data_IF_307308988611
#
_entry.id   IF_307308988611
#
_cell.length_a   1.000
_cell.length_b   1.000
_cell.length_c   1.000
_cell.angle_alpha   90.00
_cell.angle_beta   90.00
_cell.angle_gamma   90.00
#
_symmetry.space_group_name_H-M   'P 1'
#
loop_
_entity.id
_entity.type
_entity.pdbx_description
1 polymer ?
#
# COMPACT_ATOMS: atom_id res chain seq x y z
N UNK A 1 35.12 -17.55 35.53
CA UNK A 1 35.51 -18.74 34.53
C UNK A 1 35.18 -18.52 33.05
N UNK A 2 36.30 -18.23 32.23
CA UNK A 2 35.55 -17.42 30.75
C UNK A 2 35.94 -18.42 30.38
N UNK A 3 34.87 -18.47 29.51
CA UNK A 3 34.27 -19.40 28.08
C UNK A 3 34.54 -18.02 27.17
N UNK A 4 35.79 -18.80 26.04
CA UNK A 4 36.02 -18.60 24.66
C UNK A 4 34.91 -18.69 23.72
N UNK A 5 34.77 -17.92 23.09
CA UNK A 5 33.88 -18.52 21.78
C UNK A 5 34.99 -18.40 20.67
N UNK A 6 35.15 -19.86 20.05
CA UNK A 6 36.02 -19.81 19.13
C UNK A 6 35.40 -18.87 17.55
N UNK A 7 35.59 -17.90 17.10
CA UNK A 7 35.29 -17.18 16.25
C UNK A 7 36.66 -17.80 14.88
N UNK A 8 36.04 -18.40 13.97
CA UNK A 8 36.65 -18.65 12.84
C UNK A 8 38.13 -17.65 12.35
N UNK A 9 39.00 -18.47 12.12
CA UNK A 9 40.26 -17.64 11.54
C UNK A 9 39.97 -16.80 10.35
N UNK A 10 38.92 -16.43 9.53
CA UNK A 10 38.47 -15.29 8.67
C UNK A 10 37.84 -14.30 9.18
N UNK A 11 37.35 -14.38 10.24
CA UNK A 11 37.04 -13.21 11.40
C UNK A 11 37.85 -12.41 11.88
N UNK A 12 39.02 -12.91 12.66
CA UNK A 12 40.67 -12.04 12.98
C UNK A 12 41.48 -11.87 11.89
N UNK A 13 41.36 -12.20 10.92
CA UNK A 13 42.58 -11.92 9.43
C UNK A 13 41.98 -10.45 9.30
N UNK A 14 40.32 -10.39 8.94
CA UNK A 14 39.62 -9.13 8.93
C UNK A 14 39.47 -7.61 9.71
N UNK A 15 39.75 -8.19 10.71
CA UNK A 15 39.70 -7.39 11.60
C UNK A 15 41.42 -6.67 11.79
N UNK A 16 42.59 -7.63 12.09
CA UNK A 16 44.00 -7.42 11.88
C UNK A 16 43.85 -6.61 10.84
N UNK A 17 43.59 -7.02 9.26
CA UNK A 17 43.38 -6.17 8.31
C UNK A 17 43.40 -4.65 8.33
N UNK A 18 41.90 -4.89 9.13
CA UNK A 18 41.28 -3.46 9.21
C UNK A 18 41.56 -2.50 10.93
N UNK A 19 43.00 -2.64 11.26
CA UNK A 19 43.20 -2.31 12.27
C UNK A 19 44.51 -1.40 12.20
N UNK A 20 45.47 -2.20 11.31
CA UNK A 20 47.05 -2.02 10.55
C UNK A 20 46.56 -0.81 9.87
N UNK A 21 45.75 -0.45 9.38
CA UNK A 21 45.52 1.26 8.26
C UNK A 21 44.71 1.94 9.09
N UNK A 22 44.95 3.01 9.72
CA UNK A 22 44.36 4.07 10.49
C UNK A 22 43.08 5.05 10.18
N UNK A 23 42.51 5.00 11.05
CA UNK A 23 41.39 6.00 11.30
C UNK A 23 41.26 6.33 9.64
N UNK A 24 39.71 5.86 9.02
CA UNK A 24 38.63 6.19 7.67
C UNK A 24 37.67 5.59 8.53
N UNK A 25 36.48 6.44 8.71
CA UNK A 25 35.08 5.79 8.86
C UNK A 25 34.84 4.54 8.36
N UNK A 26 34.59 3.74 9.33
CA UNK A 26 34.24 2.06 8.54
C UNK A 26 33.29 2.22 7.97
N UNK A 27 32.92 2.27 6.85
CA UNK A 27 31.64 1.88 5.83
C UNK A 27 30.68 0.84 7.04
N UNK A 28 29.48 1.19 7.15
CA UNK A 28 28.65 0.31 8.17
C UNK A 28 28.51 -0.55 6.41
N UNK A 29 28.60 -1.77 6.45
CA UNK A 29 28.54 -3.15 5.78
C UNK A 29 26.83 -3.68 5.56
N UNK A 30 26.30 -3.00 7.23
CA UNK A 30 25.16 -3.38 7.08
C UNK A 30 23.96 -3.00 6.09
N UNK A 31 24.26 -1.42 5.78
CA UNK A 31 23.68 -0.66 5.05
C UNK A 31 23.18 -1.31 3.24
N UNK A 32 24.04 -2.25 2.92
CA UNK A 32 24.34 -3.00 1.71
C UNK A 32 23.52 -4.52 1.53
N UNK A 33 23.25 -4.84 2.96
CA UNK A 33 22.47 -6.07 3.05
C UNK A 33 21.25 -6.29 2.27
N UNK A 34 20.99 -6.59 1.33
CA UNK A 34 19.50 -6.71 0.75
C UNK A 34 19.57 -5.25 -0.39
N UNK A 35 20.25 -4.92 -0.25
CA UNK A 35 20.02 -3.14 -0.90
C UNK A 35 20.39 -2.96 -1.99
N UNK A 36 20.17 -2.00 -3.09
CA UNK A 36 20.79 -1.73 -3.88
C UNK A 36 21.15 -0.38 -4.12
N UNK A 37 21.97 0.26 -3.99
CA UNK A 37 22.39 1.68 -3.81
C UNK A 37 23.57 1.94 -4.65
N UNK A 38 23.76 3.31 -4.69
CA UNK A 38 24.95 3.32 -5.51
C UNK A 38 25.62 4.49 -4.67
N UNK A 39 27.12 4.85 -5.35
CA UNK A 39 27.88 5.44 -4.00
C UNK A 39 27.69 6.76 -4.16
N UNK A 40 27.08 7.49 -4.74
CA UNK A 40 26.12 8.59 -4.44
C UNK A 40 25.17 8.51 -3.51
N UNK A 41 24.49 7.51 -3.49
CA UNK A 41 23.51 7.15 -2.32
C UNK A 41 23.86 6.90 -0.94
N UNK A 42 25.01 6.14 -0.73
CA UNK A 42 25.78 6.16 0.32
C UNK A 42 26.75 7.17 0.50
N UNK A 43 27.28 8.02 0.01
CA UNK A 43 28.18 9.31 0.34
C UNK A 43 29.68 9.17 0.57
N UNK A 44 29.37 7.37 -0.44
CA UNK A 44 31.37 6.98 -0.37
C UNK A 44 31.90 7.08 -1.84
N UNK A 45 32.78 7.15 -1.53
CA UNK A 45 34.06 7.01 -2.68
C UNK A 45 33.98 5.69 -3.37
N UNK A 46 34.00 5.76 -4.63
CA UNK A 46 33.57 3.82 -5.46
C UNK A 46 34.91 3.46 -5.12
N UNK A 47 35.94 3.98 -4.95
CA UNK A 47 37.38 2.99 -4.84
C UNK A 47 37.68 2.23 -3.08
N UNK A 48 36.51 3.40 -2.74
CA UNK A 48 36.85 2.32 -0.99
C UNK A 48 35.98 1.41 -1.17
N UNK A 49 34.28 1.48 -1.76
CA UNK A 49 33.99 0.67 -2.15
C UNK A 49 34.11 -0.77 -2.66
N UNK A 50 34.83 -0.03 -3.58
CA UNK A 50 35.39 -1.58 -4.71
C UNK A 50 36.32 -2.30 -3.88
N UNK A 51 37.07 -2.05 -3.12
CA UNK A 51 37.90 -2.80 -1.75
C UNK A 51 36.89 -3.72 -1.06
N UNK A 52 35.62 -3.55 -1.24
CA UNK A 52 35.01 -4.59 0.13
C UNK A 52 34.64 -5.65 -0.33
N UNK A 53 34.99 -6.83 -0.01
CA UNK A 53 35.27 -8.42 -0.56
C UNK A 53 33.60 -9.07 -0.98
N UNK A 54 32.67 -8.62 -0.24
CA UNK A 54 31.32 -9.26 0.11
C UNK A 54 30.89 -8.30 -0.67
N UNK A 55 31.09 -7.53 -1.65
CA UNK A 55 30.06 -6.15 -2.02
C UNK A 55 29.83 -6.50 -3.67
N UNK A 56 28.24 -7.23 -3.94
CA UNK A 56 28.79 -7.61 -5.52
C UNK A 56 27.97 -6.04 -6.23
N UNK A 57 28.63 -6.08 -7.55
CA UNK A 57 28.55 -5.11 -8.16
C UNK A 57 27.46 -5.39 -9.58
N UNK A 58 26.82 -4.55 -10.07
CA UNK A 58 25.67 -4.62 -11.27
C UNK A 58 25.69 -3.28 -12.32
N UNK A 59 25.65 -3.14 -13.50
CA UNK A 59 25.67 -2.12 -13.78
C UNK A 59 23.92 -1.48 -13.55
N UNK A 60 24.19 0.13 -13.54
CA UNK A 60 22.30 0.22 -12.86
C UNK A 60 21.40 0.29 -14.08
N UNK A 61 21.85 0.32 -15.45
CA UNK A 61 21.49 0.16 -16.63
C UNK A 61 21.93 -0.49 -17.37
N UNK A 62 21.22 -1.89 -18.80
CA UNK A 62 22.25 -2.73 -19.55
C UNK A 62 21.56 -2.16 -20.88
N UNK A 63 22.39 -1.80 -21.98
CA UNK A 63 21.31 -1.44 -23.54
C UNK A 63 21.29 -2.79 -24.24
N UNK A 64 20.08 -2.61 -24.51
CA UNK A 64 19.96 -4.12 -25.22
C UNK A 64 19.07 -3.02 -26.73
N UNK A 65 20.09 -3.42 -27.91
CA UNK A 65 19.61 -2.92 -29.04
C UNK A 65 19.27 -1.50 -29.23
N UNK A 66 18.09 -1.29 -29.55
CA UNK A 66 17.80 0.39 -29.11
C UNK A 66 17.56 1.00 -28.29
N UNK A 67 17.35 0.50 -26.73
CA UNK A 67 17.00 0.40 -25.99
C UNK A 67 17.58 0.48 -24.35
N UNK A 68 17.23 1.24 -23.66
CA UNK A 68 18.04 0.72 -22.08
C UNK A 68 17.26 0.57 -21.30
N UNK A 69 17.77 -0.45 -21.04
CA UNK A 69 16.76 -1.17 -19.76
C UNK A 69 17.71 -0.87 -18.66
N UNK A 70 16.64 -0.23 -16.90
CA UNK A 70 16.68 0.08 -16.05
C UNK A 70 16.98 -1.05 -14.97
N UNK A 71 18.07 -1.55 -14.38
CA UNK A 71 18.17 -2.79 -13.68
C UNK A 71 17.35 -2.48 -12.25
N UNK A 72 17.29 -0.90 -11.99
CA UNK A 72 16.52 -0.97 -10.35
C UNK A 72 14.61 -0.98 -10.80
N UNK A 73 14.39 0.20 -11.87
CA UNK A 73 13.03 -0.09 -12.19
C UNK A 73 12.22 -1.22 -13.25
N UNK A 74 13.43 -1.96 -13.76
CA UNK A 74 12.93 -2.23 -15.00
C UNK A 74 12.58 -1.88 -16.12
N UNK A 75 12.06 -0.43 -15.92
CA UNK A 75 11.53 0.62 -17.42
C UNK A 75 12.47 0.07 -18.64
N UNK A 76 11.77 -0.04 -19.65
CA UNK A 76 12.78 0.02 -21.19
C UNK A 76 12.60 1.55 -21.88
N UNK A 77 13.17 2.12 -22.08
CA UNK A 77 13.20 3.51 -22.97
C UNK A 77 14.10 3.48 -23.99
N UNK A 78 13.43 4.09 -25.21
CA UNK A 78 14.59 4.05 -26.36
C UNK A 78 15.59 5.05 -26.05
N UNK A 79 16.78 4.55 -26.53
CA UNK A 79 17.98 5.38 -26.19
C UNK A 79 18.46 6.86 -26.55
N UNK A 80 17.31 6.91 -27.90
CA UNK A 80 17.42 8.37 -28.16
C UNK A 80 16.94 9.34 -27.85
N UNK A 81 16.14 9.20 -26.76
CA UNK A 81 15.28 10.24 -25.54
C UNK A 81 16.30 10.25 -24.47
N UNK A 82 17.36 9.36 -24.16
CA UNK A 82 18.02 9.35 -22.96
C UNK A 82 19.73 9.58 -23.01
N UNK A 83 19.71 10.16 -23.89
CA UNK A 83 20.78 10.42 -24.20
C UNK A 83 22.03 11.88 -23.43
N UNK A 84 22.61 11.77 -22.43
CA UNK A 84 23.07 12.93 -21.79
C UNK A 84 24.21 13.15 -22.90
N UNK A 85 24.34 14.88 -22.29
CA UNK A 85 26.21 15.47 -22.67
C UNK A 85 27.00 14.89 -22.91
N UNK A 86 27.62 14.28 -21.70
CA UNK A 86 28.67 13.18 -21.83
C UNK A 86 28.93 11.94 -22.39
N UNK A 87 27.88 11.45 -23.14
CA UNK A 87 27.77 10.61 -24.03
C UNK A 87 26.99 9.39 -23.36
N UNK A 88 26.39 9.39 -22.10
CA UNK A 88 26.03 8.43 -21.22
C UNK A 88 24.29 8.45 -21.53
N UNK A 89 23.71 7.28 -21.00
CA UNK A 89 22.34 6.91 -21.42
C UNK A 89 21.72 6.52 -19.92
N UNK A 90 20.63 7.72 -19.39
CA UNK A 90 19.89 7.74 -18.19
C UNK A 90 18.49 7.12 -18.34
N UNK A 91 18.06 6.65 -17.24
CA UNK A 91 17.09 6.14 -16.54
C UNK A 91 16.08 7.69 -16.08
N UNK A 92 15.18 7.93 -17.07
CA UNK A 92 14.24 9.31 -16.77
C UNK A 92 13.72 8.77 -15.59
N UNK A 93 12.83 7.62 -15.47
CA UNK A 93 11.23 6.93 -14.25
C UNK A 93 12.70 6.82 -13.26
N UNK A 94 13.97 7.17 -12.79
CA UNK A 94 14.39 6.87 -11.70
C UNK A 94 15.01 8.47 -11.27
N UNK A 95 14.61 9.38 -11.51
CA UNK A 95 15.92 10.59 -10.95
C UNK A 95 15.27 11.04 -9.76
N UNK A 96 13.73 11.05 -9.03
CA UNK A 96 13.49 10.88 -8.07
C UNK A 96 14.37 10.08 -6.78
N UNK A 97 15.23 8.83 -7.33
CA UNK A 97 15.32 8.13 -6.36
C UNK A 97 17.18 8.35 -6.64
N UNK A 98 17.54 9.50 -6.93
CA UNK A 98 18.55 9.04 -7.47
C UNK A 98 19.14 8.91 -9.15
N UNK A 99 19.85 9.63 -9.96
CA UNK A 99 20.10 9.23 -11.37
C UNK A 99 20.53 8.00 -11.34
N UNK A 100 20.38 6.94 -12.80
CA UNK A 100 20.49 5.81 -12.86
C UNK A 100 21.29 5.62 -14.20
N UNK A 101 22.90 5.99 -14.68
CA UNK A 101 22.68 5.74 -16.40
C UNK A 101 23.78 4.45 -16.45
N UNK A 102 24.19 4.76 -17.81
CA UNK A 102 25.71 3.73 -17.82
C UNK A 102 26.43 4.01 -17.01
N UNK A 103 26.98 4.97 -16.37
CA UNK A 103 27.99 4.63 -15.55
C UNK A 103 27.91 4.56 -14.61
N UNK A 104 26.68 4.16 -13.80
CA UNK A 104 26.18 4.51 -12.35
C UNK A 104 26.75 2.75 -12.36
N UNK A 105 26.86 2.39 -11.29
CA UNK A 105 27.00 1.06 -10.90
C UNK A 105 25.98 0.76 -9.29
N UNK A 106 25.33 -0.06 -9.42
CA UNK A 106 24.38 -0.36 -8.06
C UNK A 106 25.11 -1.53 -7.64
N UNK A 107 25.21 -1.13 -5.62
CA UNK A 107 25.84 -2.09 -5.16
C UNK A 107 25.20 -2.58 -4.14
N UNK A 108 25.56 -4.19 -3.59
CA UNK A 108 24.18 -4.86 -3.10
C UNK A 108 25.49 -5.95 -2.32
N UNK A 109 25.03 -6.54 -1.04
CA UNK A 109 25.41 -7.52 -0.18
C UNK A 109 24.31 -8.48 -0.25
N UNK A 110 24.46 -9.59 -0.27
CA UNK A 110 23.36 -11.15 -0.28
C UNK A 110 22.79 -10.83 0.89
N UNK A 111 21.89 -10.91 1.14
CA UNK A 111 21.03 -11.09 2.23
C UNK A 111 21.57 -12.06 3.53
N UNK A 112 22.05 -11.78 4.56
CA UNK A 112 22.46 -12.87 5.39
C UNK A 112 21.14 -13.33 6.23
N UNK A 113 20.18 -12.48 6.42
CA UNK A 113 19.26 -13.23 7.59
C UNK A 113 20.08 -13.25 9.03
N UNK A 114 21.11 -12.25 8.96
CA UNK A 114 21.98 -12.08 10.71
C UNK A 114 20.79 -11.58 11.42
N UNK A 115 20.07 -12.03 11.95
CA UNK A 115 18.99 -11.45 13.19
C UNK A 115 19.09 -12.03 14.39
N UNK A 116 18.39 -11.38 15.57
CA UNK A 116 18.26 -11.99 16.99
C UNK A 116 17.20 -12.96 16.23
N UNK A 117 16.77 -14.24 17.48
CA UNK A 117 16.26 -15.39 17.47
C UNK A 117 14.76 -14.49 18.66
N UNK A 118 13.88 -14.95 17.63
CA UNK A 118 12.43 -14.35 18.68
C UNK A 118 11.99 -15.79 18.97
N UNK A 119 11.10 -15.52 19.85
CA UNK A 119 10.41 -17.50 20.64
C UNK A 119 8.76 -16.88 19.88
N UNK A 120 7.65 -18.26 20.41
CA UNK A 120 7.21 -17.94 20.13
C UNK A 120 5.66 -16.35 20.82
N UNK A 121 6.20 -15.90 21.47
CA UNK A 121 5.99 -14.99 22.60
C UNK A 121 6.30 -12.94 21.57
N UNK A 122 7.04 -13.05 20.54
CA UNK A 122 7.14 -12.54 19.74
C UNK A 122 5.72 -11.26 18.76
N UNK A 123 4.77 -11.86 19.16
CA UNK A 123 3.08 -11.86 19.01
C UNK A 123 2.77 -10.98 20.07
N UNK A 124 2.92 -10.02 20.14
CA UNK A 124 2.23 -9.12 21.34
C UNK A 124 0.51 -8.63 21.47
N UNK A 125 0.12 -9.27 19.82
CA UNK A 125 -1.55 -9.33 20.38
C UNK A 125 -2.01 -10.18 20.72
N UNK A 126 -3.10 -9.78 21.15
CA UNK A 126 -4.20 -10.73 21.50
C UNK A 126 -5.57 -10.87 21.38
N UNK A 127 -5.68 -10.08 20.18
CA UNK A 127 -6.92 -10.09 19.74
C UNK A 127 -7.45 -11.71 19.12
N UNK A 128 -8.73 -11.69 18.59
CA UNK A 128 -9.75 -12.58 18.28
C UNK A 128 -9.54 -12.91 17.02
N UNK A 129 -9.79 -13.02 16.28
CA UNK A 129 -10.18 -13.55 14.70
C UNK A 129 -10.93 -14.23 14.81
N UNK A 130 -12.46 -13.53 14.13
CA UNK A 130 -13.44 -14.76 13.69
C UNK A 130 -13.04 -15.99 13.07
N UNK A 131 -13.85 -17.05 13.14
CA UNK A 131 -13.72 -18.16 12.52
C UNK A 131 -13.34 -18.44 11.14
N UNK A 132 -13.64 -17.32 10.40
CA UNK A 132 -13.62 -17.35 9.08
C UNK A 132 -11.92 -16.43 8.81
N UNK A 133 -11.79 -15.36 9.41
CA UNK A 133 -10.48 -14.88 9.65
C UNK A 133 -9.53 -15.92 9.91
N UNK A 134 -9.77 -16.73 10.92
CA UNK A 134 -8.81 -17.73 11.81
C UNK A 134 -8.32 -18.61 10.24
N UNK A 135 -9.41 -19.51 9.80
CA UNK A 135 -9.33 -20.02 8.33
C UNK A 135 -8.65 -19.40 7.47
N UNK A 136 -8.84 -18.25 7.02
CA UNK A 136 -7.59 -17.66 6.03
C UNK A 136 -6.60 -17.35 6.22
N UNK A 137 -5.94 -17.04 7.67
CA UNK A 137 -4.94 -16.82 8.64
C UNK A 137 -4.22 -17.95 8.30
N UNK A 138 -4.85 -18.85 8.61
CA UNK A 138 -4.29 -20.50 8.38
C UNK A 138 -3.64 -20.58 6.83
N UNK A 139 -4.90 -20.16 6.01
CA UNK A 139 -4.08 -21.00 4.70
C UNK A 139 -3.05 -19.68 4.11
N UNK A 140 -3.18 -18.41 4.81
CA UNK A 140 -1.88 -17.61 4.24
C UNK A 140 -0.48 -18.42 4.78
N UNK A 141 -0.58 -18.50 6.19
CA UNK A 141 0.71 -19.37 6.82
C UNK A 141 0.80 -20.28 6.08
N UNK A 142 0.12 -21.40 5.32
CA UNK A 142 0.92 -22.24 4.37
C UNK A 142 1.10 -21.46 3.27
N UNK A 143 0.39 -20.76 2.61
CA UNK A 143 0.62 -19.92 1.24
C UNK A 143 2.46 -19.07 1.58
N UNK A 144 2.34 -18.69 2.55
CA UNK A 144 3.66 -18.24 3.21
C UNK A 144 4.84 -19.09 3.13
N UNK A 145 4.38 -20.61 2.93
CA UNK A 145 5.80 -21.64 3.06
C UNK A 145 6.04 -21.89 1.78
N UNK A 146 5.05 -21.85 0.58
CA UNK A 146 5.39 -22.25 -0.70
C UNK A 146 5.52 -20.51 -1.85
N UNK A 147 6.99 -20.89 -2.40
CA UNK A 147 7.33 -19.97 -3.10
C UNK A 147 6.69 -19.26 -4.44
N UNK A 148 6.82 -18.28 -4.66
CA UNK A 148 5.93 -17.55 -5.32
C UNK A 148 4.70 -16.54 -4.91
N UNK A 149 3.57 -16.32 -5.59
CA UNK A 149 2.81 -15.32 -5.53
C UNK A 149 1.55 -15.85 -5.12
N UNK A 150 0.99 -15.15 -4.16
CA UNK A 150 -0.35 -15.43 -3.83
C UNK A 150 -1.09 -14.51 -3.18
N UNK A 151 -2.39 -14.42 -3.50
CA UNK A 151 -3.70 -13.43 -2.94
C UNK A 151 -4.78 -14.02 -2.52
N UNK A 152 -4.77 -12.98 -1.51
CA UNK A 152 -6.16 -12.60 -0.11
C UNK A 152 -7.01 -11.75 -1.01
N UNK A 153 -8.10 -12.14 -1.62
CA UNK A 153 -9.02 -11.41 -1.95
C UNK A 153 -10.29 -11.25 -0.97
N UNK A 154 -10.04 -10.39 0.00
CA UNK A 154 -10.75 -9.89 1.34
C UNK A 154 -11.30 -8.24 0.94
N UNK A 155 -12.94 -8.73 1.53
CA UNK A 155 -13.75 -7.35 1.29
C UNK A 155 -13.14 -6.56 2.13
N UNK A 156 -13.39 -5.12 2.24
CA UNK A 156 -13.15 -3.90 2.81
C UNK A 156 -13.78 -3.70 4.12
N UNK A 157 -12.88 -3.61 5.17
CA UNK A 157 -13.39 -3.87 6.63
C UNK A 157 -13.41 -5.54 6.94
N UNK A 158 -12.79 -6.65 6.21
CA UNK A 158 -12.69 -7.89 6.73
C UNK A 158 -11.01 -8.02 8.24
N UNK A 159 -10.23 -6.92 8.17
CA UNK A 159 -9.38 -7.21 9.09
C UNK A 159 -8.61 -7.80 8.29
N UNK A 160 -8.06 -7.44 7.03
CA UNK A 160 -6.45 -7.94 6.20
C UNK A 160 -5.83 -8.12 6.87
N UNK A 161 -4.91 -7.16 7.69
CA UNK A 161 -3.94 -7.05 8.17
C UNK A 161 -3.41 -7.91 9.73
N UNK A 162 -4.44 -8.40 10.75
CA UNK A 162 -4.77 -8.98 11.60
C UNK A 162 -4.29 -10.34 11.45
N UNK A 163 -4.91 -11.13 9.68
CA UNK A 163 -4.93 -12.26 9.50
C UNK A 163 -3.17 -12.49 8.83
N UNK A 164 -2.49 -11.26 8.67
CA UNK A 164 -1.19 -11.53 8.34
C UNK A 164 -0.40 -11.98 9.72
N UNK A 165 -0.91 -11.78 11.06
CA UNK A 165 0.26 -11.55 11.80
C UNK A 165 0.91 -13.17 12.25
N UNK A 166 -0.42 -14.26 11.93
CA UNK A 166 0.55 -15.37 12.44
C UNK A 166 1.60 -15.45 11.45
N UNK A 167 1.29 -15.36 10.04
CA UNK A 167 2.38 -14.93 8.99
C UNK A 167 3.80 -14.08 9.33
N UNK A 168 3.62 -13.46 9.66
CA UNK A 168 4.43 -12.87 10.01
C UNK A 168 5.24 -12.71 11.30
N UNK A 169 4.59 -13.56 12.60
CA UNK A 169 5.25 -14.07 13.32
C UNK A 169 5.96 -15.48 13.14
N UNK A 170 5.46 -15.88 11.93
CA UNK A 170 5.85 -17.53 11.92
C UNK A 170 7.68 -17.11 11.07
N UNK A 171 7.16 -16.08 10.18
CA UNK A 171 8.39 -15.76 9.29
C UNK A 171 9.61 -15.16 10.52
N UNK A 172 9.15 -14.20 11.34
CA UNK A 172 9.79 -13.61 12.58
C UNK A 172 10.92 -14.76 13.16
N UNK A 173 10.00 -15.66 13.54
CA UNK A 173 10.40 -17.03 14.23
C UNK A 173 11.98 -17.76 13.84
N UNK A 174 11.07 -17.98 12.12
CA UNK A 174 12.43 -19.04 11.37
C UNK A 174 13.56 -17.68 10.87
N UNK A 175 14.05 -16.49 11.32
CA UNK A 175 14.68 -15.68 10.99
C UNK A 175 14.88 -14.75 9.52
N UNK A 176 13.70 -15.40 9.09
CA UNK A 176 13.38 -14.72 7.85
C UNK A 176 13.30 -12.87 7.94
N UNK A 177 13.66 -12.51 6.60
CA UNK A 177 13.25 -10.66 6.27
C UNK A 177 12.48 -10.56 5.36
N UNK A 178 11.38 -10.11 6.05
CA UNK A 178 10.22 -9.80 5.75
C UNK A 178 9.89 -8.60 4.94
N UNK A 179 9.26 -8.20 4.88
CA UNK A 179 8.48 -6.72 4.06
C UNK A 179 7.22 -6.54 3.97
N UNK A 180 6.87 -5.58 4.79
CA UNK A 180 4.96 -5.32 4.62
C UNK A 180 5.11 -3.71 4.08
N UNK A 181 4.41 -3.73 2.87
CA UNK A 181 4.48 -2.77 1.85
C UNK A 181 2.78 -2.35 1.76
N UNK A 182 2.77 -0.75 1.39
CA UNK A 182 1.58 -0.35 0.61
C UNK A 182 1.55 0.45 -0.39
N UNK A 183 0.60 1.28 -1.16
CA UNK A 183 1.25 2.45 -2.20
C UNK A 183 1.39 3.63 -1.80
N UNK A 184 0.24 3.83 -0.31
CA UNK A 184 0.02 5.45 -0.03
C UNK A 184 0.62 5.31 1.77
N UNK A 185 1.26 6.57 1.55
CA UNK A 185 1.88 7.14 2.83
C UNK A 185 0.65 6.99 4.00
N UNK A 186 -0.22 7.23 3.92
CA UNK A 186 -1.33 7.51 4.92
C UNK A 186 -1.55 5.95 5.49
N UNK A 187 -1.52 4.98 4.23
CA UNK A 187 -1.78 4.04 4.73
C UNK A 187 -0.84 3.03 5.81
N UNK A 188 0.58 3.57 5.24
CA UNK A 188 1.93 3.26 5.89
C UNK A 188 1.68 3.99 7.34
N UNK A 189 1.45 5.12 7.88
CA UNK A 189 1.41 5.88 8.97
C UNK A 189 -0.29 5.32 9.77
N UNK A 190 -1.43 4.35 9.48
CA UNK A 190 -1.45 3.84 10.37
C UNK A 190 -1.13 2.55 10.72
N UNK A 191 -1.04 1.89 9.11
CA UNK A 191 -0.41 0.64 10.07
C UNK A 191 0.81 0.34 10.73
N UNK A 192 1.68 1.48 11.13
CA UNK A 192 3.10 1.61 11.67
C UNK A 192 2.59 1.18 13.22
N UNK A 193 1.60 2.16 13.76
CA UNK A 193 1.68 2.11 14.96
C UNK A 193 0.49 0.78 15.46
N UNK A 194 -0.02 0.18 14.45
CA UNK A 194 -0.46 -1.17 14.52
C UNK A 194 0.14 -1.99 14.70
N UNK A 195 1.41 -2.35 13.50
CA UNK A 195 2.27 -3.13 13.50
C UNK A 195 3.26 -3.53 14.86
N UNK A 196 3.89 -1.93 15.56
CA UNK A 196 4.58 -1.56 16.27
C UNK A 196 3.93 -2.10 17.37
N UNK A 197 2.69 -2.16 17.81
CA UNK A 197 1.88 -2.42 18.84
C UNK A 197 1.62 -4.07 19.15
N UNK A 198 1.29 -4.68 17.63
CA UNK A 198 1.45 -5.98 17.46
C UNK A 198 2.46 -7.05 17.40
N UNK A 199 3.79 -6.24 17.35
CA UNK A 199 4.86 -6.74 17.70
C UNK A 199 6.39 -6.11 18.42
N UNK A 200 5.79 -5.53 19.76
CA UNK A 200 6.08 -4.83 20.69
C UNK A 200 8.04 -4.80 20.71
N UNK A 201 8.31 -6.30 20.53
CA UNK A 201 9.81 -6.86 20.80
C UNK A 201 10.08 -6.58 19.50
N UNK A 202 9.93 -6.13 18.46
CA UNK A 202 10.70 -6.26 16.97
C UNK A 202 10.92 -5.03 16.76
N UNK A 203 12.07 -4.36 16.13
CA UNK A 203 12.40 -3.61 15.04
C UNK A 203 11.59 -3.51 14.46
N UNK A 204 10.91 -2.56 13.85
CA UNK A 204 10.14 -2.64 12.75
C UNK A 204 10.83 -1.01 12.13
N UNK A 205 11.49 -1.09 11.16
CA UNK A 205 11.91 0.22 10.30
C UNK A 205 10.72 0.51 9.52
N UNK A 206 10.36 2.25 9.33
CA UNK A 206 9.11 2.31 8.48
C UNK A 206 9.96 3.56 7.60
N UNK A 207 9.73 3.10 6.29
CA UNK A 207 10.30 4.09 4.99
C UNK A 207 9.17 3.89 4.32
N UNK A 208 9.52 5.91 4.10
CA UNK A 208 8.39 6.43 2.82
C UNK A 208 9.20 7.79 2.67
N UNK A 209 8.66 8.80 1.77
CA UNK A 209 9.06 9.80 0.93
C UNK A 209 9.45 11.03 1.97
N UNK A 210 8.31 11.14 3.46
CA UNK A 210 8.09 11.93 4.22
C UNK A 210 8.71 11.43 5.57
N UNK A 211 9.37 10.38 5.63
CA UNK A 211 9.66 9.83 7.13
C UNK A 211 11.50 10.23 7.25
N UNK A 212 11.57 10.60 8.42
CA UNK A 212 13.04 11.11 8.96
C UNK A 212 13.28 10.37 9.01
N UNK A 213 13.49 8.80 8.90
CA UNK A 213 13.85 7.67 9.40
C UNK A 213 14.95 7.18 8.55
N UNK A 214 16.17 7.59 8.83
CA UNK A 214 17.72 7.11 8.10
C UNK A 214 17.40 5.45 8.47
N UNK A 215 17.67 4.86 7.19
CA UNK A 215 18.05 3.22 6.79
C UNK A 215 18.91 3.12 7.91
N UNK A 216 18.19 1.79 8.60
CA UNK A 216 19.01 0.73 9.48
C UNK A 216 18.92 -0.36 8.60
N UNK A 217 19.59 -1.68 8.99
CA UNK A 217 19.53 -3.37 9.15
C UNK A 217 18.21 -3.98 10.25
N UNK A 218 17.55 -4.31 9.51
CA UNK A 218 16.08 -4.58 10.13
C UNK A 218 15.12 -5.77 9.64
N UNK A 219 15.02 -6.54 10.50
CA UNK A 219 14.17 -7.85 10.45
C UNK A 219 12.68 -7.71 9.32
N UNK A 220 12.16 -6.50 9.66
CA UNK A 220 10.63 -5.96 9.61
C UNK A 220 10.60 -4.86 8.82
N UNK A 221 10.75 -4.96 7.83
CA UNK A 221 10.61 -3.56 6.78
C UNK A 221 9.17 -3.18 6.70
N UNK A 222 8.45 -1.93 7.03
CA UNK A 222 7.30 -1.39 6.79
C UNK A 222 7.35 -0.22 5.81
N UNK A 223 7.16 -0.35 4.51
CA UNK A 223 7.36 0.85 3.49
C UNK A 223 6.24 1.05 2.35
N UNK A 224 6.20 2.22 1.82
CA UNK A 224 5.77 2.63 0.54
C UNK A 224 6.70 1.74 -0.62
N UNK A 225 5.60 1.19 -1.36
CA UNK A 225 5.86 0.51 -2.75
C UNK A 225 7.13 0.83 -3.52
N UNK A 226 7.07 2.25 -3.30
CA UNK A 226 8.14 2.87 -3.77
C UNK A 226 9.66 2.80 -3.34
N UNK A 227 9.61 2.31 -2.25
CA UNK A 227 11.07 1.64 -1.35
C UNK A 227 11.07 0.15 -1.77
N UNK A 228 10.59 -0.07 -2.50
CA UNK A 228 11.37 -1.72 -2.81
C UNK A 228 11.97 -1.15 -3.67
N UNK A 229 11.85 -0.50 -4.81
CA UNK A 229 12.97 0.31 -5.47
C UNK A 229 14.18 -0.35 -5.26
N UNK A 230 14.48 0.27 -4.02
CA UNK A 230 15.68 0.29 -3.15
C UNK A 230 16.50 -1.00 -2.70
N UNK A 231 15.76 -1.83 -3.01
CA UNK A 231 15.97 -3.33 -2.05
C UNK A 231 15.97 -4.15 -3.30
N UNK A 232 17.33 -5.34 -3.32
CA UNK A 232 17.71 -6.56 -4.41
C UNK A 232 17.92 -7.36 -3.48
N UNK A 233 16.94 -8.75 -4.09
CA UNK A 233 16.77 -10.63 -3.19
C UNK A 233 17.34 -9.83 -1.55
N UNK A 234 16.09 -9.01 -1.04
CA UNK A 234 16.12 -8.55 0.39
C UNK A 234 15.01 -9.44 1.42
N UNK A 235 14.00 -9.66 0.30
CA UNK A 235 13.19 -10.55 1.20
C UNK A 235 13.02 -11.71 1.37
N UNK A 236 12.60 -12.57 2.17
CA UNK A 236 11.80 -14.12 1.92
C UNK A 236 10.28 -13.87 1.94
N UNK A 237 9.51 -12.95 2.79
CA UNK A 237 8.17 -12.74 2.40
C UNK A 237 8.30 -11.08 2.06
N UNK A 238 7.47 -10.80 1.34
CA UNK A 238 6.80 -9.59 0.83
C UNK A 238 5.07 -9.42 0.90
N UNK A 239 4.68 -8.63 1.83
CA UNK A 239 3.29 -8.81 1.71
C UNK A 239 2.84 -7.06 1.14
N UNK A 240 1.84 -6.78 0.45
CA UNK A 240 1.83 -5.78 0.08
C UNK A 240 -0.12 -5.44 -0.08
N UNK A 241 -0.29 -4.67 0.85
CA UNK A 241 -1.49 -4.40 0.77
C UNK A 241 -1.86 -3.27 -0.22
N UNK A 242 -2.98 -3.41 -0.70
CA UNK A 242 -3.56 -2.37 -1.26
C UNK A 242 -3.32 -2.27 -2.83
N UNK A 243 -3.36 -3.82 -3.30
CA UNK A 243 -2.74 -3.45 -4.62
C UNK A 243 -3.45 -2.86 -5.73
N UNK A 244 -4.67 -2.98 -5.60
CA UNK A 244 -5.54 -2.19 -6.39
C UNK A 244 -5.79 -0.74 -6.29
N UNK A 245 -4.68 -0.41 -5.71
CA UNK A 245 -4.74 1.24 -5.44
C UNK A 245 -3.29 2.21 -6.21
N UNK A 246 -3.87 2.81 -7.16
CA UNK A 246 -2.44 3.88 -6.98
C UNK A 246 -1.78 3.72 -6.39
N UNK A 247 0.15 4.10 -6.25
CA UNK A 247 0.52 3.93 -7.53
C UNK A 247 0.28 2.88 -7.58
N UNK A 248 0.28 1.75 -7.45
CA UNK A 248 0.61 0.84 -7.43
C UNK A 248 0.08 -0.30 -8.61
N UNK A 249 -1.23 -0.09 -8.93
CA UNK A 249 -1.99 -0.31 -9.70
C UNK A 249 -1.88 0.33 -11.39
N UNK A 250 -1.41 -0.89 -11.95
CA UNK A 250 -0.96 -0.34 -13.69
C UNK A 250 0.65 -0.26 -13.83
N UNK A 251 1.21 -0.20 -12.65
CA UNK A 251 2.82 0.33 -12.49
C UNK A 251 3.64 -0.53 -12.37
N UNK A 252 4.10 -1.01 -14.09
CA UNK A 252 4.78 -1.94 -14.32
C UNK A 252 6.25 -1.84 -13.15
N UNK A 253 6.75 -0.71 -13.12
CA UNK A 253 8.04 -0.41 -12.64
C UNK A 253 7.58 -0.77 -11.28
N UNK A 254 6.99 -0.62 -10.21
CA UNK A 254 6.49 -1.13 -8.92
C UNK A 254 6.09 -2.55 -8.44
N UNK A 255 5.58 -3.03 -9.82
CA UNK A 255 5.83 -4.22 -9.69
C UNK A 255 6.95 -5.49 -9.70
N UNK A 256 7.40 -4.87 -10.94
CA UNK A 256 9.46 -5.74 -10.60
C UNK A 256 9.71 -5.00 -9.95
N UNK A 257 10.07 -3.98 -9.03
CA UNK A 257 10.67 -3.40 -8.22
C UNK A 257 10.30 -4.67 -7.08
N UNK A 258 8.67 -5.06 -6.66
CA UNK A 258 8.69 -5.80 -5.70
C UNK A 258 9.00 -7.13 -5.69
N UNK A 259 8.98 -7.46 -7.26
CA UNK A 259 9.55 -8.99 -8.09
C UNK A 259 11.05 -8.68 -7.70
N UNK A 260 11.83 -7.92 -7.85
CA UNK A 260 13.54 -7.78 -7.82
C UNK A 260 13.88 -7.12 -5.91
N UNK A 261 12.97 -7.26 -5.52
CA UNK A 261 13.15 -6.76 -3.98
C UNK A 261 12.97 -8.36 -3.33
N UNK A 262 12.31 -9.48 -3.57
CA UNK A 262 12.02 -10.88 -3.38
C UNK A 262 13.41 -11.62 -4.20
N UNK A 263 13.66 -12.40 -2.65
CA UNK A 263 14.95 -13.29 -2.76
C UNK A 263 14.56 -14.74 -3.75
N UNK A 264 14.75 -15.43 -4.65
CA UNK A 264 14.92 -16.58 -4.98
C UNK A 264 14.18 -17.44 -4.00
N UNK A 265 12.94 -18.19 -4.66
CA UNK A 265 12.44 -19.02 -3.62
C UNK A 265 11.28 -18.33 -2.27
N UNK A 266 11.21 -16.86 -2.33
CA UNK A 266 10.61 -16.43 -1.42
C UNK A 266 9.01 -16.23 -1.91
N UNK A 267 8.43 -15.61 -1.02
CA UNK A 267 7.13 -15.25 -1.22
C UNK A 267 6.38 -14.13 -1.08
N UNK A 268 5.66 -13.84 -2.33
CA UNK A 268 5.11 -12.52 -2.44
C UNK A 268 3.29 -12.51 -2.08
N UNK A 269 2.79 -11.79 -0.86
CA UNK A 269 1.09 -11.91 -0.55
C UNK A 269 0.79 -10.73 -0.58
N UNK A 270 -0.36 -11.02 -2.03
CA UNK A 270 -1.03 -9.29 -2.20
C UNK A 270 -2.21 -9.60 -1.51
N UNK A 271 -2.60 -8.35 -0.69
CA UNK A 271 -3.99 -8.42 0.12
C UNK A 271 -4.79 -7.17 -0.98
N UNK A 272 -6.07 -7.83 -1.46
CA UNK A 272 -6.74 -6.67 -1.73
C UNK A 272 -8.85 -7.33 -2.24
N UNK A 273 -9.42 -5.95 -1.68
CA UNK A 273 -10.64 -6.42 -2.30
C UNK A 273 -11.30 -6.15 -3.47
N UNK A 274 -10.43 -5.61 -4.36
CA UNK A 274 -10.73 -5.64 -6.15
C UNK A 274 -9.34 -5.67 -6.62
N UNK A 275 -9.27 -7.14 -6.97
CA UNK A 275 -8.05 -7.80 -7.84
C UNK A 275 -8.49 -7.13 -9.65
N UNK A 276 -7.04 -6.12 -10.19
CA UNK A 276 -7.52 -5.89 -11.39
C UNK A 276 -7.39 -6.83 -12.00
N UNK A 277 -7.93 -6.70 -13.90
CA UNK A 277 -7.99 -7.34 -14.97
C UNK A 277 -6.86 -8.26 -14.66
N UNK A 278 -5.29 -7.72 -14.89
CA UNK A 278 -4.34 -8.90 -15.10
C UNK A 278 -3.82 -9.72 -13.55
N UNK A 279 -4.76 -9.23 -12.46
CA UNK A 279 -4.62 -10.45 -11.33
C UNK A 279 -6.02 -11.44 -11.48
N UNK A 280 -6.89 -10.75 -12.14
CA UNK A 280 -8.22 -12.10 -12.44
C UNK A 280 -7.45 -12.73 -13.41
N UNK A 281 -7.32 -11.98 -14.54
CA UNK A 281 -6.46 -13.06 -15.90
C UNK A 281 -5.93 -14.11 -14.65
N UNK A 282 -4.94 -13.92 -14.15
CA UNK A 282 -3.43 -15.20 -13.56
C UNK A 282 -4.38 -16.08 -12.83
N UNK A 283 -5.68 -15.39 -11.95
CA UNK A 283 -6.51 -16.44 -11.31
C UNK A 283 -6.93 -17.09 -12.06
N UNK A 284 -7.69 -16.76 -13.19
CA UNK A 284 -8.49 -17.84 -14.11
C UNK A 284 -7.47 -18.79 -14.81
N UNK A 285 -6.17 -18.20 -14.81
CA UNK A 285 -5.10 -19.46 -15.19
C UNK A 285 -4.35 -19.72 -14.45
N UNK A 286 -5.14 -20.31 -13.30
CA UNK A 286 -4.38 -20.77 -11.99
C UNK A 286 -3.07 -20.48 -11.90
N UNK A 287 -2.49 -19.46 -11.58
CA UNK A 287 -1.26 -19.09 -12.00
C UNK A 287 -0.87 -18.47 -10.46
N UNK A 288 -1.53 -18.19 -9.88
CA UNK A 288 -2.16 -17.45 -8.46
C UNK A 288 -2.61 -18.62 -7.78
N UNK A 289 -2.69 -18.73 -6.20
CA UNK A 289 -3.70 -19.24 -5.54
C UNK A 289 -4.21 -18.37 -5.02
N UNK A 290 -5.48 -18.09 -4.72
CA UNK A 290 -6.33 -17.46 -4.16
C UNK A 290 -7.60 -17.77 -2.78
N UNK A 291 -7.14 -16.76 -1.64
CA UNK A 291 -7.76 -17.18 -0.66
C UNK A 291 -8.70 -16.32 -0.34
N UNK A 292 -10.13 -16.76 -0.40
CA UNK A 292 -11.19 -15.80 -0.40
C UNK A 292 -11.78 -15.63 0.97
N UNK A 293 -11.81 -14.03 0.83
CA UNK A 293 -12.42 -13.59 2.45
C UNK A 293 -13.57 -12.42 2.28
N UNK A 294 -14.91 -13.02 1.48
CA UNK A 294 -15.90 -12.40 1.50
C UNK A 294 -17.10 -11.84 2.31
N UNK A 295 -16.59 -11.39 3.53
CA UNK A 295 -17.34 -11.09 4.42
C UNK A 295 -16.54 -9.86 5.70
N UNK A 296 -17.13 -9.20 5.86
CA UNK A 296 -16.83 -8.59 7.07
C UNK A 296 -15.99 -8.99 8.32
N UNK A 297 -15.44 -8.87 9.36
CA UNK A 297 -15.50 -9.18 10.54
C UNK A 297 -16.31 -9.32 11.51
N UNK A 298 -17.62 -8.04 11.11
CA UNK A 298 -18.59 -8.02 12.12
C UNK A 298 -19.66 -8.78 11.31
N UNK A 299 -19.20 -10.00 10.35
CA UNK A 299 -20.02 -10.57 9.63
C UNK A 299 -21.30 -10.44 8.97
N UNK A 300 -21.55 -9.34 8.93
CA UNK A 300 -22.43 -8.21 8.02
C UNK A 300 -22.17 -8.23 6.25
N UNK A 301 -22.72 -8.36 5.11
CA UNK A 301 -22.84 -7.94 3.78
C UNK A 301 -22.28 -6.74 3.33
N UNK A 302 -21.69 -6.26 2.29
CA UNK A 302 -21.06 -4.69 2.03
C UNK A 302 -21.89 -4.52 1.53
N UNK A 303 -22.69 -2.92 1.95
CA UNK A 303 -23.90 -1.94 1.28
C UNK A 303 -24.09 -2.34 0.00
N UNK A 304 -24.79 -1.99 -0.69
CA UNK A 304 -25.26 -2.37 -2.31
C UNK A 304 -25.33 -0.92 -2.68
N UNK A 305 -24.51 -0.32 -3.13
CA UNK A 305 -24.72 1.04 -3.32
C UNK A 305 -26.26 0.89 -4.52
N UNK A 306 -27.02 2.30 -4.27
CA UNK A 306 -28.38 2.61 -5.02
C UNK A 306 -27.83 3.50 -5.37
N UNK A 307 -28.29 3.59 -7.44
CA UNK A 307 -27.73 4.17 -8.13
C UNK A 307 -29.11 5.33 -8.58
N UNK A 308 -28.56 6.40 -8.73
CA UNK A 308 -29.47 7.38 -9.57
C UNK A 308 -29.08 8.58 -10.68
N UNK A 309 -29.75 8.02 -11.73
CA UNK A 309 -29.44 8.86 -12.89
C UNK A 309 -29.73 9.98 -12.94
N UNK A 310 -29.08 11.27 -12.94
CA UNK A 310 -29.40 12.45 -13.03
C UNK A 310 -28.89 13.72 -14.44
N UNK A 311 -29.47 13.62 -15.12
CA UNK A 311 -29.14 14.68 -16.38
C UNK A 311 -28.40 15.88 -16.43
N UNK A 312 -27.19 15.83 -16.76
CA UNK A 312 -26.66 17.20 -16.71
C UNK A 312 -25.90 17.31 -15.33
N UNK A 313 -26.24 16.21 -14.68
CA UNK A 313 -25.38 16.11 -13.06
C UNK A 313 -24.18 16.98 -13.07
N UNK A 314 -22.76 16.67 -13.82
CA UNK A 314 -21.86 17.66 -13.50
C UNK A 314 -22.12 19.14 -13.98
N UNK A 315 -22.61 19.10 -14.99
CA UNK A 315 -22.60 20.67 -15.54
C UNK A 315 -23.74 21.93 -14.56
N UNK A 316 -24.92 20.77 -13.68
CA UNK A 316 -25.50 21.36 -12.71
C UNK A 316 -24.34 21.77 -11.78
N UNK A 317 -24.03 20.90 -11.45
CA UNK A 317 -22.84 21.25 -10.24
C UNK A 317 -21.87 21.90 -10.19
N UNK A 318 -21.57 22.03 -11.28
CA UNK A 318 -20.35 23.55 -11.95
C UNK A 318 -21.45 24.83 -11.91
N UNK A 319 -22.13 24.56 -12.41
CA UNK A 319 -23.64 25.97 -12.00
C UNK A 319 -24.40 25.90 -10.69
N UNK A 320 -23.80 25.55 -9.52
CA UNK A 320 -23.68 25.97 -8.72
C UNK A 320 -25.15 24.77 -8.35
N UNK A 321 -26.22 24.55 -8.82
CA UNK A 321 -27.31 23.81 -8.47
C UNK A 321 -27.34 22.55 -8.21
N UNK A 322 -28.40 21.94 -7.65
CA UNK A 322 -27.98 20.51 -7.24
C UNK A 322 -29.35 19.98 -7.39
N UNK A 323 -29.45 18.78 -8.57
CA UNK A 323 -30.95 18.12 -8.95
C UNK A 323 -32.03 17.59 -7.63
N UNK A 324 -32.80 17.51 -7.69
CA UNK A 324 -33.64 17.46 -6.31
C UNK A 324 -33.75 15.94 -5.94
N UNK A 325 -33.29 14.82 -6.38
CA UNK A 325 -32.92 13.84 -5.70
C UNK A 325 -31.60 13.62 -5.09
N UNK A 326 -30.31 14.70 -5.41
CA UNK A 326 -29.34 14.38 -4.59
C UNK A 326 -30.04 15.51 -3.40
N UNK A 327 -30.46 16.62 -3.48
CA UNK A 327 -30.74 17.30 -2.14
C UNK A 327 -31.59 16.73 -0.78
N UNK A 328 -32.24 15.88 -1.87
CA UNK A 328 -33.52 14.96 -1.22
C UNK A 328 -32.70 13.70 -0.22
N UNK A 329 -31.42 13.16 -1.49
CA UNK A 329 -30.49 11.99 -0.39
C UNK A 329 -29.80 13.00 0.73
N UNK A 330 -29.16 14.49 0.44
CA UNK A 330 -28.71 14.61 1.82
C UNK A 330 -29.38 15.04 2.70
N UNK A 331 -30.42 15.50 2.63
CA UNK A 331 -31.24 15.21 3.57
C UNK A 331 -31.87 14.71 4.64
N UNK A 332 -31.91 13.30 3.98
CA UNK A 332 -32.46 12.07 4.60
C UNK A 332 -31.53 11.73 5.55
N UNK A 333 -29.87 12.15 4.89
CA UNK A 333 -28.77 11.70 5.71
C UNK A 333 -28.77 12.64 6.95
N UNK A 334 -28.73 13.72 6.75
CA UNK A 334 -28.92 14.67 7.42
C UNK A 334 -29.70 14.86 9.11
N UNK A 335 -30.86 14.34 8.67
CA UNK A 335 -32.42 13.78 9.61
C UNK A 335 -31.67 12.51 10.47
N UNK A 336 -30.95 11.70 9.52
CA UNK A 336 -30.56 10.64 10.20
C UNK A 336 -29.45 10.66 11.36
N UNK A 337 -29.04 11.92 11.42
CA UNK A 337 -28.19 11.94 12.48
C UNK A 337 -26.68 11.18 12.74
N UNK A 338 -26.14 10.62 11.53
CA UNK A 338 -25.03 9.75 10.76
C UNK A 338 -24.11 10.66 10.08
N UNK A 339 -22.47 10.43 10.90
CA UNK A 339 -21.60 11.03 9.88
C UNK A 339 -21.88 10.72 8.20
N UNK A 340 -21.15 11.81 7.46
CA UNK A 340 -21.77 10.90 6.03
C UNK A 340 -20.37 11.73 4.89
N UNK A 341 -19.69 11.07 3.88
CA UNK A 341 -18.93 11.46 2.82
C UNK A 341 -19.48 11.72 1.60
N UNK A 342 -18.62 13.05 1.13
CA UNK A 342 -19.29 13.50 -0.45
C UNK A 342 -18.79 12.98 -1.29
N UNK A 343 -18.21 12.03 -2.39
CA UNK A 343 -17.18 12.24 -3.01
C UNK A 343 -17.81 12.71 -4.40
N UNK A 344 -16.46 13.21 -4.88
CA UNK A 344 -16.43 14.39 -5.97
C UNK A 344 -15.35 13.92 -6.86
N UNK A 345 -15.54 14.00 -8.50
CA UNK A 345 -14.31 13.52 -9.32
C UNK A 345 -13.09 14.57 -9.10
N UNK A 346 -13.15 16.04 -9.02
CA UNK A 346 -12.42 16.67 -8.98
C UNK A 346 -12.73 17.81 -8.75
N UNK A 347 -11.22 18.74 -7.62
CA UNK A 347 -11.04 19.49 -6.57
C UNK A 347 -11.79 20.96 -6.78
N UNK A 348 -11.93 21.13 -8.21
CA UNK A 348 -12.95 22.42 -8.62
C UNK A 348 -14.37 22.23 -8.34
N UNK A 349 -15.06 20.79 -8.56
CA UNK A 349 -16.04 20.59 -8.24
C UNK A 349 -16.50 20.41 -6.64
N UNK A 350 -15.12 19.80 -5.81
CA UNK A 350 -15.22 20.08 -4.20
C UNK A 350 -15.51 21.33 -4.14
N UNK A 351 -14.76 22.22 -4.18
CA UNK A 351 -15.34 23.30 -3.30
C UNK A 351 -16.64 23.97 -4.09
N UNK A 352 -17.27 24.03 -5.15
CA UNK A 352 -18.58 24.17 -5.52
C UNK A 352 -19.88 23.04 -4.88
N UNK A 353 -19.27 21.96 -4.62
CA UNK A 353 -20.45 21.10 -3.90
C UNK A 353 -20.42 21.53 -2.62
N UNK A 354 -19.24 22.24 -1.76
CA UNK A 354 -19.43 22.40 -0.66
C UNK A 354 -20.11 23.51 -0.74
N UNK A 355 -19.92 24.84 -1.06
CA UNK A 355 -20.80 25.79 -1.46
C UNK A 355 -22.11 25.08 -1.14
N UNK A 356 -22.75 24.97 -2.11
CA UNK A 356 -24.06 24.13 -2.24
C UNK A 356 -24.41 23.57 -1.17
N UNK A 357 -23.32 22.73 -0.27
CA UNK A 357 -24.21 21.97 1.18
C UNK A 357 -24.03 22.69 2.42
N UNK A 358 -23.40 23.99 2.16
CA UNK A 358 -23.42 24.66 3.47
C UNK A 358 -24.79 25.53 3.11
N UNK A 359 -24.93 25.93 2.06
CA UNK A 359 -26.71 26.66 1.87
C UNK A 359 -27.83 25.47 2.33
N UNK A 360 -27.54 24.22 1.96
CA UNK A 360 -28.93 24.14 1.72
C UNK A 360 -29.30 22.57 3.05
N UNK A 361 -28.28 22.54 3.72
CA UNK A 361 -28.13 21.49 5.04
C UNK A 361 -28.21 22.83 6.25
N UNK A 362 -28.89 22.34 7.15
CA UNK A 362 -28.83 23.24 8.40
C UNK A 362 -27.18 23.56 9.06
N UNK A 363 -27.67 24.96 10.12
CA UNK A 363 -26.22 25.53 10.59
C UNK A 363 -25.98 24.36 11.68
N UNK A 364 -26.56 23.32 12.10
CA UNK A 364 -26.32 22.23 13.07
C UNK A 364 -25.70 20.86 12.04
N UNK A 365 -25.39 20.98 11.03
CA UNK A 365 -24.89 20.02 10.21
C UNK A 365 -23.67 20.70 9.55
N UNK A 366 -22.53 21.00 10.22
CA UNK A 366 -21.27 21.59 9.71
C UNK A 366 -20.58 20.56 8.98
N UNK A 367 -19.87 20.89 8.29
CA UNK A 367 -18.58 20.45 7.40
C UNK A 367 -17.46 21.03 6.86
N UNK A 368 -16.86 20.43 6.06
CA UNK A 368 -15.38 21.49 4.96
C UNK A 368 -15.40 19.91 4.06
N UNK A 369 -13.85 20.59 3.52
CA UNK A 369 -13.19 19.92 2.37
C UNK A 369 -12.20 19.17 2.51
N UNK A 370 -11.90 18.01 1.89
CA UNK A 370 -10.31 17.24 2.10
C UNK A 370 -10.14 16.99 0.44
N UNK A 371 -9.19 17.15 0.29
CA UNK A 371 -8.21 16.78 -0.99
C UNK A 371 -6.96 16.13 -0.75
N UNK A 372 -6.04 15.78 -2.12
CA UNK A 372 -4.75 15.64 -1.80
C UNK A 372 -3.60 16.35 -1.30
N UNK A 373 -3.94 17.47 -1.88
CA UNK A 373 -2.80 18.57 -1.67
C UNK A 373 -3.16 19.90 -0.54
N UNK A 374 -4.21 19.66 0.09
CA UNK A 374 -4.70 20.19 1.55
C UNK A 374 -4.00 19.84 2.51
N UNK A 375 -3.70 20.84 3.53
CA UNK A 375 -2.01 21.68 3.83
C UNK A 375 -3.10 21.38 5.43
N UNK A 376 -4.16 21.15 5.90
CA UNK A 376 -5.23 20.82 6.96
C UNK A 376 -5.63 19.60 6.70
N UNK A 377 -4.95 18.75 6.04
CA UNK A 377 -6.32 17.37 5.85
C UNK A 377 -6.37 16.39 6.86
N UNK A 378 -5.27 16.62 7.69
CA UNK A 378 -4.49 15.73 9.30
C UNK A 378 -6.05 16.11 10.39
N UNK A 379 -5.73 17.36 10.34
CA UNK A 379 -6.17 18.29 11.22
C UNK A 379 -8.31 18.32 11.18
N UNK A 380 -8.34 18.20 9.88
CA UNK A 380 -9.76 18.00 9.43
C UNK A 380 -10.55 16.91 9.35
N UNK A 381 -9.44 15.81 8.70
CA UNK A 381 -9.65 14.25 9.39
C UNK A 381 -10.09 13.90 10.79
N UNK A 382 -9.24 14.30 11.62
CA UNK A 382 -9.33 14.57 13.16
C UNK A 382 -10.46 15.49 14.02
N UNK A 383 -11.00 16.56 13.40
CA UNK A 383 -12.10 17.42 13.47
C UNK A 383 -12.89 16.40 13.46
N UNK A 384 -13.36 15.82 12.39
CA UNK A 384 -14.26 14.64 12.24
C UNK A 384 -14.72 13.85 12.68
N UNK A 385 -13.72 12.73 13.21
CA UNK A 385 -13.59 11.93 13.89
C UNK A 385 -13.83 12.02 15.68
N UNK A 386 -13.62 13.47 15.80
CA UNK A 386 -13.46 13.70 17.19
C UNK A 386 -15.40 14.80 17.05
N UNK A 387 -15.69 14.69 16.21
CA UNK A 387 -17.53 15.27 15.42
C UNK A 387 -17.36 15.90 15.78
N UNK A 388 -16.60 17.13 15.43
CA UNK A 388 -16.85 18.62 14.86
C UNK A 388 -17.55 18.84 13.72
N UNK A 389 -17.40 17.76 12.78
CA UNK A 389 -18.16 17.68 11.35
C UNK A 389 -18.50 16.72 11.14
N UNK A 390 -19.84 16.73 10.32
CA UNK A 390 -21.05 16.34 10.04
C UNK A 390 -20.70 15.47 8.64
N UNK A 391 -20.45 15.93 8.00
CA UNK A 391 -19.83 15.56 6.47
C UNK A 391 -18.56 16.11 5.85
N UNK A 392 -17.89 15.09 5.26
CA UNK A 392 -16.63 15.77 4.60
C UNK A 392 -16.91 15.81 2.98
N UNK A 393 -16.72 16.69 1.94
CA UNK A 393 -16.80 16.83 0.35
C UNK A 393 -15.16 16.41 0.43
N UNK A 394 -15.01 15.30 -0.18
CA UNK A 394 -13.72 15.44 -0.76
C UNK A 394 -13.45 14.38 -1.94
N UNK A 395 -12.18 14.28 -2.54
CA UNK A 395 -12.33 13.58 -3.31
C UNK A 395 -11.54 12.05 -3.30
N UNK A 396 -10.87 11.18 -4.30
CA UNK A 396 -10.19 10.21 -4.25
C UNK A 396 -9.64 10.00 -3.09
N UNK A 397 -8.89 10.83 -2.30
CA UNK A 397 -7.81 10.74 -1.24
C UNK A 397 -8.68 10.01 -0.02
N UNK A 398 -9.80 10.35 0.15
CA UNK A 398 -10.33 9.45 1.53
C UNK A 398 -10.92 8.26 1.26
N UNK A 399 -10.96 7.53 -0.46
CA UNK A 399 -11.12 6.18 -0.52
C UNK A 399 -10.95 5.11 0.25
N UNK A 400 -9.52 5.20 0.79
CA UNK A 400 -8.78 4.37 1.41
C UNK A 400 -7.61 5.58 2.32
N UNK A 401 -7.14 4.77 3.63
CA UNK A 401 -6.62 5.04 4.68
C UNK A 401 -7.16 5.76 5.50
N UNK A 402 -8.48 6.08 6.21
CA UNK A 402 -9.00 6.56 7.06
C UNK A 402 -10.58 5.80 7.57
N UNK A 403 -10.94 5.74 8.49
CA UNK A 403 -11.80 4.90 8.71
C UNK A 403 -12.62 5.91 9.71
N UNK A 404 -14.01 6.00 10.19
CA UNK A 404 -14.97 6.90 10.80
C UNK A 404 -16.59 5.46 10.75
N UNK A 405 -16.36 5.59 11.68
CA UNK A 405 -17.55 4.64 12.52
C UNK A 405 -19.30 5.22 12.12
N UNK A 406 -20.70 3.91 11.74
CA UNK A 406 -21.88 4.82 11.43
C UNK A 406 -21.84 5.63 10.12
N UNK A 407 -21.00 5.64 9.64
CA UNK A 407 -21.05 6.42 8.17
C UNK A 407 -21.58 5.87 6.86
N UNK A 408 -22.48 7.13 6.46
CA UNK A 408 -23.33 7.32 5.32
C UNK A 408 -22.23 7.29 3.83
N UNK A 409 -22.32 6.89 2.58
CA UNK A 409 -21.48 7.90 1.56
C UNK A 409 -22.32 7.93 0.62
N UNK A 410 -22.43 8.96 -0.28
CA UNK A 410 -22.93 9.17 -1.73
C UNK A 410 -21.48 9.95 -2.87
N UNK A 411 -21.58 9.56 -3.58
CA UNK A 411 -20.72 9.66 -4.74
C UNK A 411 -21.41 10.58 -5.75
N UNK A 412 -20.89 11.74 -6.08
CA UNK A 412 -21.54 12.45 -7.47
C UNK A 412 -20.32 12.34 -8.75
N UNK A 413 -21.00 12.04 -9.34
CA UNK A 413 -20.60 11.58 -11.00
C UNK A 413 -19.80 10.48 -10.68
N UNK A 414 -20.51 9.17 -10.22
CA UNK A 414 -19.86 8.30 -9.82
C UNK A 414 -19.25 7.54 -11.24
N UNK A 415 -19.95 8.00 -12.57
CA UNK A 415 -19.51 7.92 -13.90
C UNK A 415 -18.37 8.47 -14.18
N UNK A 416 -17.67 9.43 -13.89
CA UNK A 416 -16.39 10.54 -13.96
C UNK A 416 -15.30 9.17 -14.02
N UNK A 417 -14.63 10.07 -15.06
CA UNK A 417 -12.82 8.86 -15.66
C UNK A 417 -12.35 8.91 -14.27
N UNK A 418 -11.78 9.48 -13.22
CA UNK A 418 -11.28 9.60 -12.13
C UNK A 418 -12.12 8.68 -11.27
N UNK A 419 -13.25 7.98 -11.11
CA UNK A 419 -13.46 7.03 -10.43
C UNK A 419 -13.67 5.46 -11.23
N UNK A 420 -12.42 5.04 -10.72
CA UNK A 420 -11.94 3.66 -11.64
C UNK A 420 -13.16 2.83 -10.68
N UNK A 421 -13.37 1.42 -11.00
CA UNK A 421 -13.89 0.59 -10.48
C UNK A 421 -13.48 -0.15 -9.14
N UNK A 422 -12.28 -0.81 -8.51
CA UNK A 422 -11.66 -0.25 -7.53
C UNK A 422 -12.01 0.99 -6.41
N UNK A 423 -11.80 2.08 -7.26
CA UNK A 423 -12.63 3.10 -5.86
C UNK A 423 -13.45 2.88 -5.30
N UNK A 424 -14.55 2.76 -6.53
CA UNK A 424 -16.09 3.10 -6.25
C UNK A 424 -16.22 1.77 -4.95
N UNK A 425 -15.73 0.78 -5.29
CA UNK A 425 -16.08 -0.45 -4.68
C UNK A 425 -15.72 -0.11 -2.98
N UNK A 426 -14.40 0.17 -2.66
CA UNK A 426 -13.67 0.73 -1.64
C UNK A 426 -14.01 1.98 -1.09
N UNK A 427 -15.39 3.11 -2.04
CA UNK A 427 -15.77 4.00 -1.60
C UNK A 427 -17.49 3.59 -0.95
N UNK A 428 -17.70 2.84 -1.60
CA UNK A 428 -18.99 1.77 -1.09
C UNK A 428 -18.51 0.87 0.24
N UNK A 429 -17.43 0.90 0.31
CA UNK A 429 -17.07 -0.18 1.62
C UNK A 429 -16.33 0.69 2.77
N UNK A 430 -16.79 1.96 2.96
CA UNK A 430 -16.73 3.13 3.37
C UNK A 430 -18.09 2.98 4.43
N UNK A 431 -19.26 2.59 4.11
CA UNK A 431 -19.96 2.77 4.67
C UNK A 431 -20.18 0.86 5.32
N UNK A 432 -21.08 1.05 6.45
CA UNK A 432 -21.62 0.28 7.17
C UNK A 432 -20.45 -0.40 7.85
N UNK A 433 -19.36 -0.20 8.22
CA UNK A 433 -18.14 -0.45 8.81
C UNK A 433 -18.35 -0.93 10.62
N UNK A 434 -19.04 0.06 11.12
CA UNK A 434 -19.51 -0.27 12.91
C UNK A 434 -20.15 -1.52 12.76
N UNK A 435 -20.20 -2.20 13.55
CA UNK A 435 -20.94 -3.34 14.16
C UNK A 435 -22.43 -2.80 14.55
N UNK A 436 -22.34 -2.16 15.08
CA UNK A 436 -23.62 -1.02 15.80
C UNK A 436 -24.59 -0.68 14.76
N UNK A 437 -23.64 -0.28 13.35
CA UNK A 437 -24.75 0.36 11.98
C UNK A 437 -23.65 -0.08 10.72
N UNK A 438 -24.34 -2.00 10.31
CA UNK A 438 -23.59 -2.40 9.51
C UNK A 438 -24.25 -2.10 7.94
N UNK A 439 -25.34 -1.72 7.85
CA UNK A 439 -26.13 -1.37 7.03
C UNK A 439 -26.06 0.76 6.12
N UNK A 440 -25.41 1.50 6.92
CA UNK A 440 -25.25 2.86 6.18
C UNK A 440 -25.34 2.86 4.96
N UNK A 441 -26.20 3.85 4.04
CA UNK A 441 -26.50 3.95 2.75
C UNK A 441 -25.49 4.60 1.79
N UNK A 442 -25.21 3.55 1.09
CA UNK A 442 -24.30 3.91 -0.27
C UNK A 442 -25.13 4.77 -1.50
N UNK A 443 -24.92 5.76 -1.76
CA UNK A 443 -25.88 6.38 -2.68
C UNK A 443 -24.80 6.81 -4.24
N UNK A 444 -25.17 6.23 -5.46
CA UNK A 444 -24.32 6.80 -6.38
C UNK A 444 -24.78 8.10 -7.71
N UNK A 445 -24.61 8.94 -7.95
CA UNK A 445 -25.36 10.01 -8.49
C UNK A 445 -24.60 9.72 -10.01
N UNK A 446 -25.09 9.82 -11.33
CA UNK A 446 -24.60 9.65 -12.62
C UNK A 446 -25.12 10.09 -13.40
N UNK A 447 -24.52 10.93 -14.90
CA UNK A 447 -25.11 11.13 -15.63
C UNK A 447 -25.59 10.39 -16.81
N UNK A 448 -24.22 9.02 -16.71
CA UNK A 448 -24.67 7.85 -17.45
C UNK A 448 -24.18 6.44 -16.41
N UNK A 449 -24.84 5.28 -16.85
CA UNK A 449 -24.67 4.33 -16.05
C UNK A 449 -23.56 3.29 -16.60
N UNK A 450 -23.06 3.59 -16.25
CA UNK A 450 -21.19 3.10 -17.47
C UNK A 450 -20.92 1.76 -16.51
N UNK A 451 -20.06 1.21 -17.62
CA UNK A 451 -19.64 -0.55 -17.16
C UNK A 451 -18.96 -0.54 -15.81
N UNK A 452 -18.32 1.00 -15.37
CA UNK A 452 -17.60 0.88 -14.32
C UNK A 452 -18.27 0.77 -13.20
N UNK A 453 -19.18 1.57 -13.15
CA UNK A 453 -20.58 1.92 -11.79
C UNK A 453 -21.31 0.34 -11.96
N UNK A 454 -21.56 -0.12 -13.12
CA UNK A 454 -22.35 -1.35 -13.02
C UNK A 454 -21.54 -2.59 -12.40
N UNK A 455 -19.91 -2.70 -13.20
CA UNK A 455 -19.25 -3.55 -12.22
C UNK A 455 -19.07 -3.70 -10.86
N UNK A 456 -19.24 -2.33 -10.43
CA UNK A 456 -18.56 -2.15 -8.81
C UNK A 456 -19.74 -2.74 -8.20
N UNK A 457 -21.11 -2.48 -8.60
CA UNK A 457 -22.51 -3.13 -8.05
C UNK A 457 -22.12 -4.71 -8.09
N UNK A 458 -21.91 -4.70 -9.29
CA UNK A 458 -22.10 -6.91 -9.69
C UNK A 458 -20.67 -7.21 -8.60
N UNK A 459 -19.99 -6.45 -8.35
CA UNK A 459 -18.81 -7.26 -7.81
C UNK A 459 -19.17 -7.09 -6.35
N UNK A 460 -19.55 -6.34 -5.48
CA UNK A 460 -20.02 -6.24 -4.67
C UNK A 460 -21.41 -7.13 -4.36
N UNK A 461 -22.34 -7.19 -4.92
CA UNK A 461 -23.51 -8.24 -4.94
C UNK A 461 -22.73 -9.39 -4.88
N UNK A 462 -21.51 -9.69 -5.88
CA UNK A 462 -21.17 -11.16 -6.39
C UNK A 462 -20.72 -11.31 -4.56
N UNK A 463 -19.62 -10.71 -4.48
CA UNK A 463 -18.82 -10.92 -2.80
C UNK A 463 -19.92 -11.26 -1.89
N UNK A 464 -21.06 -10.39 -1.89
CA UNK A 464 -21.74 -10.99 -0.74
C UNK A 464 -22.58 -12.30 -1.02
N UNK A 465 -22.74 -12.55 -2.37
CA UNK A 465 -23.37 -14.00 -2.48
C UNK A 465 -22.48 -14.92 -1.89
N UNK A 466 -21.17 -14.83 -2.43
CA UNK A 466 -20.42 -15.61 -1.61
C UNK A 466 -20.05 -15.88 -0.43
N UNK A 467 -20.47 -14.55 0.59
CA UNK A 467 -20.52 -14.36 1.66
C UNK A 467 -21.66 -15.86 2.55
N UNK A 468 -23.10 -15.33 1.97
CA UNK A 468 -24.39 -15.81 2.44
C UNK A 468 -23.85 -17.73 2.17
N UNK A 469 -22.86 -17.94 1.12
CA UNK A 469 -22.52 -19.67 0.95
C UNK A 469 -21.43 -20.21 2.10
N UNK A 470 -20.44 -19.14 2.20
CA UNK A 470 -19.10 -19.03 3.36
C UNK A 470 -19.77 -18.79 4.52
N UNK A 471 -20.81 -18.65 5.00
CA UNK A 471 -21.86 -18.09 6.26
C UNK A 471 -22.76 -19.90 6.48
N UNK A 472 -23.11 -20.70 5.87
CA UNK A 472 -23.50 -21.60 5.74
C UNK A 472 -22.63 -22.86 5.98
#
# INVERSE_FOLDING_TARGET
>A
MIHFFVLSKEFWMIFAYLYIRGMSLMINVEMFYGRQTTAISCREDEEKLNELPSLEKRPAVKIDKKFLFCQRCGKKTPLKEVLLPNGDFYCPHCIMLGRMSTSTILYSIKEPNAFQKYGSDVLSWHGKLSNQQKTASDSLLKAASLPGDHLLWAVTGAGKTEMTFATLQDALIKGKRICFAAPRIDVINELFPRLKAAFATVDIICLHSRSNAKYRYTQFVLCTTHQLMRFYRAFDLIIIDEVDSFPFLGNESLEYAAKNALKAGGTRLFLTATPDEKLQRRIKKKEIDVIYLPIRFHQNPLPVPKVVCCFRLREKLFSERIPGAVKKSLTEFENEGYPFLVFVPTIDLLEKVHEILHEILSESCSGTTVHAGDPERIEKVQAMRDGKYRYLVTTTILERGVTFPKLNVLVLCADASEFNLPALVQIAGRAGRSSERPDGHVRFFCDNYTKRVKGSIEQIKRMNRKARRYCK
#
